data_IF_027581880544
#
_entry.id   IF_027581880544
#
_cell.length_a   1.000
_cell.length_b   1.000
_cell.length_c   1.000
_cell.angle_alpha   90.00
_cell.angle_beta   90.00
_cell.angle_gamma   90.00
#
_symmetry.space_group_name_H-M   'P 1'
#
loop_
_entity.id
_entity.type
_entity.pdbx_description
1 polymer ?
#
# COMPACT_ATOMS: atom_id res chain seq x y z
N UNK A 1 34.79 12.46 -25.57
CA UNK A 1 33.75 12.88 -25.10
C UNK A 1 33.03 11.37 -25.08
N UNK A 2 32.86 10.54 -23.91
CA UNK A 2 32.82 9.66 -24.10
C UNK A 2 30.81 9.60 -23.54
N UNK A 3 30.43 9.49 -24.48
CA UNK A 3 28.76 9.65 -25.22
C UNK A 3 28.29 8.13 -23.91
N UNK A 4 28.58 7.34 -23.70
CA UNK A 4 28.50 5.81 -23.21
C UNK A 4 28.40 5.73 -21.52
N UNK A 5 28.71 6.70 -20.74
CA UNK A 5 28.65 6.78 -19.40
C UNK A 5 27.36 6.77 -18.66
N UNK A 6 26.81 6.04 -18.25
CA UNK A 6 25.35 5.93 -17.70
C UNK A 6 25.65 6.23 -16.18
N UNK A 7 24.92 6.84 -15.70
CA UNK A 7 25.29 7.56 -14.78
C UNK A 7 25.38 6.58 -13.64
N UNK A 8 25.58 6.69 -12.36
CA UNK A 8 25.49 5.85 -11.43
C UNK A 8 24.36 6.06 -11.03
N UNK A 9 23.38 4.91 -10.48
CA UNK A 9 22.24 4.95 -9.88
C UNK A 9 22.55 5.59 -8.40
N UNK A 10 21.28 6.27 -8.57
CA UNK A 10 21.49 6.91 -6.59
C UNK A 10 21.59 5.85 -5.65
N UNK A 11 21.58 6.16 -4.67
CA UNK A 11 21.60 5.36 -3.58
C UNK A 11 20.35 4.81 -3.19
N UNK A 12 19.16 5.52 -3.43
CA UNK A 12 17.84 4.85 -2.92
C UNK A 12 17.27 4.15 -3.80
N UNK A 13 17.81 4.12 -5.41
CA UNK A 13 17.35 3.16 -6.45
C UNK A 13 18.26 1.87 -5.79
N UNK A 14 19.33 1.65 -5.89
CA UNK A 14 20.10 0.52 -5.27
C UNK A 14 19.44 -0.19 -4.36
N UNK A 15 19.09 0.45 -2.94
CA UNK A 15 17.99 0.49 -2.03
C UNK A 15 17.04 -0.41 -2.33
N UNK A 16 16.43 0.10 -3.53
CA UNK A 16 14.50 -0.34 -3.59
C UNK A 16 15.48 -2.00 -4.72
N UNK A 17 16.75 -2.04 -5.28
CA UNK A 17 17.14 -3.36 -6.16
C UNK A 17 17.02 -4.24 -5.07
N UNK A 18 17.80 -3.94 -3.95
CA UNK A 18 18.34 -4.80 -3.01
C UNK A 18 16.78 -5.71 -2.65
N UNK A 19 16.19 -4.31 -1.88
CA UNK A 19 14.73 -4.85 -0.95
C UNK A 19 14.15 -5.53 -1.79
N UNK A 20 13.49 -5.32 -3.48
CA UNK A 20 13.01 -6.00 -4.41
C UNK A 20 13.50 -7.89 -4.53
N UNK A 21 15.10 -7.88 -4.32
CA UNK A 21 15.38 -8.89 -4.46
C UNK A 21 15.82 -9.87 -3.30
N UNK A 22 15.74 -9.52 -2.34
CA UNK A 22 15.01 -9.55 -0.82
C UNK A 22 13.85 -10.11 -0.55
N UNK A 23 12.43 -9.64 -1.01
CA UNK A 23 11.30 -10.06 -0.73
C UNK A 23 10.72 -10.95 -2.13
N UNK A 24 11.80 -10.97 -3.38
CA UNK A 24 11.15 -12.03 -4.63
C UNK A 24 10.12 -10.86 -5.55
N UNK A 25 10.19 -10.01 -5.51
CA UNK A 25 9.37 -9.06 -6.04
C UNK A 25 9.79 -8.84 -7.13
N UNK A 26 9.43 -8.79 -8.30
CA UNK A 26 9.49 -8.21 -9.99
C UNK A 26 9.36 -6.60 -9.79
N UNK A 27 10.36 -6.20 -10.45
CA UNK A 27 10.13 -4.89 -10.87
C UNK A 27 8.85 -3.98 -11.62
N UNK A 28 8.56 -5.11 -12.76
CA UNK A 28 7.09 -4.90 -13.20
C UNK A 28 6.00 -4.83 -12.09
N UNK A 29 6.25 -6.04 -11.27
CA UNK A 29 4.96 -5.79 -10.30
C UNK A 29 4.79 -5.23 -8.99
N UNK A 30 6.04 -4.67 -8.70
CA UNK A 30 6.52 -3.54 -7.72
C UNK A 30 5.74 -2.21 -8.35
N UNK A 31 6.02 -2.05 -9.58
CA UNK A 31 5.45 -0.89 -10.31
C UNK A 31 4.01 -1.21 -10.73
N UNK A 32 3.49 -1.53 -10.73
CA UNK A 32 1.98 -2.09 -10.68
C UNK A 32 1.63 -1.89 -9.41
N UNK A 33 2.14 -1.93 -8.01
CA UNK A 33 1.89 -2.62 -6.54
C UNK A 33 1.93 -0.75 -6.71
N UNK A 34 3.11 0.09 -6.98
CA UNK A 34 3.19 1.41 -6.79
C UNK A 34 2.37 2.06 -7.36
N UNK A 35 1.79 1.71 -8.38
CA UNK A 35 0.77 2.63 -8.92
C UNK A 35 1.27 3.56 -10.21
N UNK A 36 2.54 3.14 -10.46
CA UNK A 36 3.47 3.87 -11.58
C UNK A 36 3.92 3.16 -13.03
N UNK A 37 4.04 3.42 -13.53
CA UNK A 37 4.48 2.62 -15.23
C UNK A 37 5.68 2.08 -14.90
N UNK A 38 5.94 0.76 -15.95
CA UNK A 38 6.87 -0.15 -15.70
C UNK A 38 7.99 0.86 -16.24
N UNK A 39 7.76 1.13 -17.20
CA UNK A 39 9.27 2.43 -17.81
C UNK A 39 9.43 3.27 -16.94
N UNK A 40 8.52 3.93 -16.02
CA UNK A 40 8.91 5.00 -14.96
C UNK A 40 9.96 4.45 -13.98
N UNK A 41 9.28 3.12 -13.63
CA UNK A 41 9.94 2.69 -12.69
C UNK A 41 11.18 2.22 -13.06
N UNK A 42 11.29 1.36 -13.93
CA UNK A 42 12.73 1.40 -14.85
C UNK A 42 13.93 2.47 -14.54
N UNK A 43 13.50 3.88 -15.19
CA UNK A 43 14.06 4.85 -15.48
C UNK A 43 14.44 5.25 -13.89
N UNK A 44 13.53 5.48 -12.82
CA UNK A 44 14.29 5.89 -11.55
C UNK A 44 15.37 5.09 -10.94
N UNK A 45 14.93 3.55 -10.83
CA UNK A 45 15.39 2.34 -10.56
C UNK A 45 16.88 2.00 -11.28
N UNK A 46 16.84 2.69 -12.72
CA UNK A 46 17.95 2.92 -13.02
C UNK A 46 19.06 3.96 -12.89
N UNK A 47 18.14 5.40 -12.56
CA UNK A 47 18.86 6.11 -12.01
C UNK A 47 19.41 7.49 -13.43
N UNK A 48 18.80 6.47 -14.72
CA UNK A 48 18.67 7.89 -15.98
C UNK A 48 17.69 7.70 -16.44
N UNK A 49 17.69 8.58 -17.72
CA UNK A 49 16.68 7.63 -19.05
C UNK A 49 17.38 8.43 -19.99
N UNK A 50 17.00 7.91 -21.00
CA UNK A 50 18.11 8.11 -22.37
C UNK A 50 16.92 9.08 -23.28
N UNK A 51 17.21 10.03 -23.88
CA UNK A 51 16.62 10.92 -24.52
C UNK A 51 17.81 10.87 -25.98
N UNK A 52 17.29 10.87 -27.01
CA UNK A 52 17.86 11.10 -27.98
C UNK A 52 19.51 10.59 -27.99
N UNK A 53 19.85 9.22 -27.26
CA UNK A 53 20.75 8.90 -27.36
C UNK A 53 21.83 8.65 -26.04
N UNK A 54 21.48 10.01 -25.18
CA UNK A 54 21.95 10.72 -24.36
C UNK A 54 21.61 10.16 -22.81
N UNK A 55 22.32 9.52 -21.87
CA UNK A 55 22.09 9.18 -20.08
C UNK A 55 21.56 10.45 -19.47
N UNK A 56 20.20 10.85 -18.80
CA UNK A 56 20.23 11.58 -18.53
C UNK A 56 19.64 11.43 -16.66
N UNK A 57 20.21 11.37 -16.11
CA UNK A 57 20.23 11.16 -14.80
C UNK A 57 18.69 11.28 -14.26
N UNK A 58 18.04 10.76 -13.77
CA UNK A 58 16.99 10.74 -13.32
C UNK A 58 16.80 10.23 -11.81
N UNK A 59 16.06 11.35 -11.27
CA UNK A 59 15.80 11.01 -9.29
C UNK A 59 14.03 11.31 -9.29
N UNK A 60 13.71 10.17 -8.47
CA UNK A 60 12.18 10.49 -8.47
C UNK A 60 11.82 11.76 -7.10
N UNK A 61 10.99 11.89 -7.47
CA UNK A 61 10.18 12.72 -6.61
C UNK A 61 9.57 11.96 -5.14
N UNK A 62 9.75 12.72 -4.06
CA UNK A 62 9.87 12.29 -2.47
C UNK A 62 8.53 10.88 -2.03
N UNK A 63 7.43 11.50 -3.01
CA UNK A 63 6.19 11.09 -2.93
C UNK A 63 6.27 9.58 -3.94
N UNK A 64 6.42 9.62 -4.69
CA UNK A 64 7.20 8.30 -5.93
C UNK A 64 7.65 7.34 -5.24
N UNK A 65 9.24 7.82 -4.69
CA UNK A 65 9.93 7.26 -3.96
C UNK A 65 9.56 6.47 -2.33
N UNK A 66 8.55 7.18 -1.99
CA UNK A 66 8.16 6.88 -0.72
C UNK A 66 6.76 5.24 -1.16
N UNK A 67 6.65 5.28 -1.73
CA UNK A 67 5.32 4.24 -2.50
C UNK A 67 5.98 3.38 -3.13
N UNK A 68 7.31 3.61 -3.99
CA UNK A 68 8.17 2.54 -4.34
C UNK A 68 9.26 1.65 -3.33
N UNK A 69 9.57 2.67 -2.06
CA UNK A 69 9.65 2.13 -1.11
C UNK A 69 8.62 1.56 -0.19
N UNK A 70 7.87 1.43 -0.31
CA UNK A 70 6.73 1.15 0.40
C UNK A 70 6.32 -0.26 -0.22
N UNK A 71 6.43 -0.51 -1.59
CA UNK A 71 6.29 -1.91 -2.08
C UNK A 71 7.31 -2.49 -2.12
N UNK A 72 8.38 -1.83 -2.42
CA UNK A 72 9.81 -3.00 -1.98
C UNK A 72 10.00 -3.34 -0.62
N UNK A 73 9.81 -2.51 0.34
CA UNK A 73 10.17 -2.80 1.96
C UNK A 73 11.18 -2.27 2.10
N UNK A 74 11.72 -1.02 1.74
CA UNK A 74 12.57 -0.44 2.34
C UNK A 74 12.20 0.48 3.41
N UNK A 75 12.80 0.61 4.35
CA UNK A 75 12.55 1.66 5.90
C UNK A 75 12.86 2.81 5.76
N UNK A 76 12.00 3.80 6.70
CA UNK A 76 12.22 4.99 6.68
C UNK A 76 13.78 5.42 6.52
N UNK A 77 14.15 5.11 7.66
CA UNK A 77 15.72 5.39 8.32
C UNK A 77 16.48 4.97 6.85
N UNK A 78 16.22 3.33 6.15
CA UNK A 78 16.84 3.26 5.09
C UNK A 78 17.09 4.66 3.94
N UNK A 79 15.66 5.03 3.65
CA UNK A 79 15.62 6.14 2.82
C UNK A 79 16.30 7.85 3.60
N UNK A 80 16.44 7.98 4.85
CA UNK A 80 17.18 8.61 5.86
C UNK A 80 18.89 8.79 5.23
N UNK A 81 19.16 7.48 4.99
CA UNK A 81 20.64 7.45 5.26
C UNK A 81 21.51 7.65 3.82
N UNK A 82 20.12 7.30 2.90
CA UNK A 82 20.32 7.73 1.12
C UNK A 82 19.98 9.53 1.46
N UNK A 83 20.03 10.11 2.27
CA UNK A 83 19.92 11.31 2.42
C UNK A 83 17.97 11.71 1.18
N UNK A 84 17.31 11.10 1.63
CA UNK A 84 16.02 11.42 0.95
C UNK A 84 14.78 11.17 2.36
N UNK A 85 14.89 12.35 3.38
CA UNK A 85 14.45 12.62 4.29
C UNK A 85 13.01 13.14 4.09
N UNK A 86 12.53 14.00 2.92
CA UNK A 86 11.27 14.02 2.76
C UNK A 86 10.12 13.08 2.23
N UNK A 87 11.09 11.87 1.36
CA UNK A 87 10.89 10.61 1.28
C UNK A 87 10.19 9.66 2.34
N UNK A 88 11.20 9.63 3.41
CA UNK A 88 11.25 9.25 5.13
C UNK A 88 9.90 9.28 5.47
N UNK A 89 9.70 10.83 5.77
CA UNK A 89 8.34 11.42 6.46
C UNK A 89 7.48 10.73 4.98
N UNK A 90 6.93 11.06 3.88
CA UNK A 90 6.27 10.62 3.24
C UNK A 90 5.58 9.11 3.21
N UNK A 91 7.08 8.12 3.30
CA UNK A 91 6.62 6.66 3.61
C UNK A 91 6.25 6.79 5.27
N UNK A 92 6.78 7.36 6.20
CA UNK A 92 5.92 6.85 7.27
C UNK A 92 4.32 7.37 7.48
N UNK A 93 4.00 7.95 6.78
CA UNK A 93 2.40 8.73 6.31
C UNK A 93 1.73 7.67 5.95
N UNK A 94 2.40 6.97 4.84
CA UNK A 94 1.55 6.13 3.97
C UNK A 94 1.78 4.45 4.65
N UNK A 95 3.08 4.37 5.55
CA UNK A 95 2.79 3.41 6.28
C UNK A 95 1.57 3.61 7.56
N UNK A 96 1.87 4.94 8.03
CA UNK A 96 0.61 4.91 9.14
C UNK A 96 -0.49 4.43 8.83
N UNK A 97 -1.10 3.74 10.55
CA UNK A 97 -2.51 2.78 9.81
C UNK A 97 -3.36 4.31 9.24
N UNK A 98 -4.15 3.87 8.40
CA UNK A 98 -5.13 5.25 8.19
C UNK A 98 -6.58 4.73 9.23
N UNK A 99 -5.95 4.03 10.33
CA UNK A 99 -6.60 3.87 11.53
C UNK A 99 -7.19 5.12 12.21
N UNK A 100 -6.50 6.15 12.15
CA UNK A 100 -6.64 7.93 12.62
C UNK A 100 -7.38 9.02 11.93
N UNK A 101 -7.98 8.47 10.59
CA UNK A 101 -8.95 9.21 10.08
C UNK A 101 -10.22 9.08 9.13
N UNK A 102 -10.38 7.99 9.08
CA UNK A 102 -11.80 7.35 8.23
C UNK A 102 -12.28 6.26 9.20
N UNK A 103 -12.16 5.25 9.73
CA UNK A 103 -13.19 4.38 10.78
C UNK A 103 -13.65 4.87 11.71
N UNK A 104 -13.22 5.93 12.70
CA UNK A 104 -13.57 6.03 13.45
C UNK A 104 -15.22 7.20 13.55
N UNK A 105 -15.08 7.72 12.62
CA UNK A 105 -16.27 8.95 12.35
C UNK A 105 -17.54 8.67 11.73
N UNK A 106 -17.35 7.86 10.78
CA UNK A 106 -18.66 7.05 10.23
C UNK A 106 -19.51 6.42 10.94
N UNK A 107 -19.17 6.27 12.34
CA UNK A 107 -20.08 5.32 13.81
C UNK A 107 -19.73 6.00 15.01
N UNK A 108 -18.97 7.20 15.09
CA UNK A 108 -18.79 7.62 16.10
C UNK A 108 -20.30 8.58 16.17
N UNK A 109 -21.11 9.03 15.51
CA UNK A 109 -21.95 9.62 15.83
C UNK A 109 -22.86 8.90 15.36
N UNK A 110 -23.33 7.17 15.50
CA UNK A 110 -24.38 6.52 15.67
C UNK A 110 -24.91 6.42 16.79
N UNK A 111 -25.88 6.86 17.65
CA UNK A 111 -26.46 6.56 18.89
C UNK A 111 -26.86 5.01 19.07
N UNK A 112 -27.10 4.39 18.62
CA UNK A 112 -26.90 2.34 18.17
C UNK A 112 -25.65 2.38 19.13
N UNK A 113 -24.79 2.48 18.17
CA UNK A 113 -23.57 1.80 18.43
C UNK A 113 -22.83 2.88 20.14
N UNK A 114 -23.20 3.71 19.68
CA UNK A 114 -23.09 4.30 21.63
C UNK A 114 -23.59 3.81 22.54
N UNK A 115 -24.80 3.09 22.37
CA UNK A 115 -25.62 2.53 23.32
C UNK A 115 -25.19 1.06 23.63
N UNK A 116 -24.75 0.35 22.14
CA UNK A 116 -24.10 -0.85 22.74
C UNK A 116 -22.69 -0.91 22.80
N UNK A 117 -21.86 -0.13 23.29
CA UNK A 117 -20.84 0.54 23.78
C UNK A 117 -21.10 0.51 25.47
N UNK A 118 -21.91 1.56 25.58
CA UNK A 118 -22.21 1.90 27.13
C UNK A 118 -23.13 0.35 27.84
N UNK A 119 -23.43 -0.27 27.13
CA UNK A 119 -24.00 -1.82 27.49
C UNK A 119 -22.71 -3.05 27.36
N UNK A 120 -21.71 -2.54 26.71
CA UNK A 120 -21.25 -3.48 26.71
C UNK A 120 -19.96 -3.23 27.88
N UNK A 121 -19.93 -2.21 28.15
CA UNK A 121 -19.28 -1.49 29.33
C UNK A 121 -19.69 -2.16 30.89
N UNK A 122 -20.85 -1.89 30.98
CA UNK A 122 -21.62 -2.32 32.06
C UNK A 122 -21.73 -3.85 31.91
N UNK A 123 -21.06 -4.63 31.58
CA UNK A 123 -21.12 -5.73 31.55
C UNK A 123 -19.90 -6.58 32.48
N UNK A 124 -19.80 -7.64 32.69
CA UNK A 124 -18.25 -8.40 33.36
C UNK A 124 -17.29 -8.91 31.98
N UNK A 125 -16.36 -8.53 32.35
CA UNK A 125 -15.72 -8.94 31.58
C UNK A 125 -15.69 -10.84 30.79
N UNK A 126 -16.49 -11.78 31.58
CA UNK A 126 -16.71 -13.17 31.21
C UNK A 126 -18.06 -12.85 30.36
N UNK A 127 -19.11 -12.10 30.61
CA UNK A 127 -20.47 -11.81 29.95
C UNK A 127 -20.09 -11.17 28.55
N UNK A 128 -19.07 -9.95 28.83
CA UNK A 128 -18.63 -9.36 27.40
C UNK A 128 -17.79 -10.07 26.00
N UNK A 129 -17.34 -10.84 27.28
CA UNK A 129 -16.73 -12.56 25.93
C UNK A 129 -17.53 -13.22 25.37
N UNK A 130 -18.65 -13.77 26.30
CA UNK A 130 -19.68 -14.25 25.29
C UNK A 130 -20.30 -13.66 24.64
N UNK A 131 -20.91 -12.27 24.90
CA UNK A 131 -21.51 -11.68 23.89
C UNK A 131 -20.89 -11.51 22.92
N UNK A 132 -19.43 -11.02 22.40
CA UNK A 132 -18.29 -10.74 21.64
C UNK A 132 -18.27 -12.51 20.76
N UNK A 133 -18.50 -13.53 20.98
CA UNK A 133 -18.46 -14.69 20.56
C UNK A 133 -19.26 -14.98 20.37
N UNK A 134 -20.69 -14.82 20.26
CA UNK A 134 -22.03 -14.71 20.12
C UNK A 134 -22.19 -13.76 18.28
N UNK A 135 -21.91 -12.81 18.68
CA UNK A 135 -22.14 -11.32 17.66
C UNK A 135 -21.25 -12.12 16.31
N UNK A 136 -19.97 -12.63 16.73
CA UNK A 136 -18.50 -13.27 15.74
C UNK A 136 -19.19 -14.44 15.12
N UNK A 137 -20.07 -15.51 15.79
CA UNK A 137 -20.48 -16.29 15.05
C UNK A 137 -21.78 -16.05 13.91
N UNK A 138 -22.61 -14.76 14.11
CA UNK A 138 -23.75 -13.96 13.13
C UNK A 138 -22.88 -13.25 12.01
N UNK A 139 -21.88 -13.94 11.56
CA UNK A 139 -21.89 -13.25 10.22
C UNK A 139 -22.76 -13.69 8.92
N UNK A 140 -23.50 -12.11 8.51
CA UNK A 140 -24.34 -12.40 7.80
C UNK A 140 -23.89 -13.36 6.42
N UNK A 141 -24.90 -14.39 6.28
CA UNK A 141 -24.31 -15.46 5.31
C UNK A 141 -24.35 -14.44 3.96
N UNK A 142 -23.14 -14.62 3.46
CA UNK A 142 -23.05 -14.23 1.65
C UNK A 142 -23.98 -14.02 1.08
N UNK A 143 -25.03 -13.30 0.53
CA UNK A 143 -25.91 -13.69 -0.53
C UNK A 143 -25.90 -14.73 -1.61
N UNK A 144 -26.32 -15.75 -1.57
CA UNK A 144 -26.50 -16.56 -2.75
C UNK A 144 -27.25 -16.07 -3.78
N UNK A 145 -26.21 -15.12 -4.75
CA UNK A 145 -26.70 -14.63 -5.96
C UNK A 145 -28.10 -16.23 -6.59
N UNK A 146 -29.00 -16.12 -6.28
CA UNK A 146 -29.69 -17.01 -7.39
C UNK A 146 -29.13 -16.43 -8.54
N UNK A 147 -28.61 -18.05 -8.97
CA UNK A 147 -28.80 -18.51 -10.58
C UNK A 147 -30.22 -18.45 -10.86
N UNK A 148 -30.63 -17.18 -11.73
CA UNK A 148 -31.89 -17.39 -12.47
C UNK A 148 -31.60 -18.16 -13.47
N UNK A 149 -32.63 -19.68 -13.23
CA UNK A 149 -32.72 -20.41 -14.46
C UNK A 149 -33.37 -19.77 -15.92
N UNK A 150 -33.15 -19.18 -16.90
CA UNK A 150 -33.98 -18.89 -17.94
C UNK A 150 -33.98 -20.31 -19.16
N UNK A 151 -34.67 -20.99 -18.39
CA UNK A 151 -35.13 -21.89 -19.30
C UNK A 151 -36.57 -21.12 -20.69
N UNK A 152 -35.73 -21.65 -21.85
CA UNK A 152 -36.37 -22.11 -23.03
C UNK A 152 -37.57 -21.16 -23.25
N UNK A 153 -38.05 -21.46 -25.09
CA UNK A 153 -38.87 -21.77 -25.35
C UNK A 153 -38.32 -21.04 -26.70
N UNK A 154 -37.66 -22.34 -27.56
CA UNK A 154 -37.99 -23.35 -28.73
C UNK A 154 -39.94 -22.90 -28.91
N UNK A 155 -39.91 -23.04 -30.35
CA UNK A 155 -40.76 -23.34 -31.60
C UNK A 155 -40.30 -22.94 -33.06
#
# INVERSE_FOLDING_TARGET
>A
MNRDTRPEPPLEAVLIKKALKRNRISGREAARRAGISDARWRQIVGGYQTVSGSHIPVRAPDETLARMAHVAGVTADELRQADREAAAEALEELAAPAAAADSTDAYASDPHLAAITALLESLSPEARNEVLRRVGHMTPARGEKERGEQHRHIS
#
